data_IF_705923593048
#
_entry.id   IF_705923593048
#
_cell.length_a   1.000
_cell.length_b   1.000
_cell.length_c   1.000
_cell.angle_alpha   90.00
_cell.angle_beta   90.00
_cell.angle_gamma   90.00
#
_symmetry.space_group_name_H-M   'P 1'
#
loop_
_entity.id
_entity.type
_entity.pdbx_description
1 polymer ?
#
# COMPACT_ATOMS: atom_id res chain seq x y z
N UNK A 1 -19.38 10.05 1.56
CA UNK A 1 -18.37 10.19 0.56
C UNK A 1 -18.39 11.02 -0.35
N UNK A 2 -18.31 12.59 -1.01
CA UNK A 2 -18.39 13.18 -1.99
C UNK A 2 -17.66 12.81 -2.91
N UNK A 3 -17.97 13.28 -4.40
CA UNK A 3 -17.19 13.65 -5.74
C UNK A 3 -16.04 14.83 -5.39
N UNK A 4 -15.27 14.55 -5.07
CA UNK A 4 -14.14 15.75 -5.59
C UNK A 4 -13.13 15.43 -5.92
N UNK A 5 -12.77 16.85 -6.71
CA UNK A 5 -11.98 17.50 -7.29
C UNK A 5 -11.68 16.90 -9.30
N UNK A 6 -12.93 16.95 -9.77
CA UNK A 6 -13.18 16.45 -10.85
C UNK A 6 -13.31 15.25 -11.51
N UNK A 7 -12.77 14.21 -10.58
CA UNK A 7 -12.50 12.68 -11.23
C UNK A 7 -13.83 12.06 -11.50
N UNK A 8 -13.19 11.34 -12.28
CA UNK A 8 -14.73 10.14 -13.25
C UNK A 8 -15.55 9.23 -12.29
N UNK A 9 -14.61 8.89 -11.36
CA UNK A 9 -15.30 8.15 -10.38
C UNK A 9 -14.52 8.50 -8.56
N UNK A 10 -15.15 8.62 -7.55
CA UNK A 10 -14.86 8.79 -6.18
C UNK A 10 -13.56 7.86 -5.77
N UNK A 11 -12.40 7.92 -4.70
CA UNK A 11 -11.67 7.52 -4.35
C UNK A 11 -11.97 7.24 -2.80
N UNK A 12 -12.53 5.90 -2.57
CA UNK A 12 -13.02 5.63 -1.33
C UNK A 12 -12.00 5.54 -0.20
N UNK A 13 -12.06 6.43 1.10
CA UNK A 13 -11.49 6.70 2.27
C UNK A 13 -11.38 4.69 2.74
N UNK A 14 -9.90 4.36 2.67
CA UNK A 14 -9.67 3.08 3.64
C UNK A 14 -9.15 3.25 4.77
N UNK A 15 -8.88 4.28 5.77
CA UNK A 15 -8.13 3.91 6.37
C UNK A 15 -8.41 3.65 7.66
N UNK A 16 -10.23 3.48 7.99
CA UNK A 16 -10.70 2.53 8.97
C UNK A 16 -10.24 1.13 8.43
N UNK A 17 -10.93 1.31 7.07
CA UNK A 17 -10.46 -0.71 7.06
C UNK A 17 -8.67 -1.12 7.32
N UNK A 18 -8.05 -0.33 6.92
CA UNK A 18 -6.60 -0.45 7.34
C UNK A 18 -5.98 -0.71 8.86
N UNK A 19 -6.79 0.55 9.51
CA UNK A 19 -6.69 0.33 11.00
C UNK A 19 -6.80 -0.68 11.42
N UNK A 20 -7.92 -1.07 10.90
CA UNK A 20 -8.90 -2.42 11.49
C UNK A 20 -8.11 -3.26 11.45
N UNK A 21 -7.27 -3.96 10.45
CA UNK A 21 -6.66 -5.20 10.03
C UNK A 21 -5.47 -4.95 10.49
N UNK A 22 -4.85 -3.84 11.04
CA UNK A 22 -3.48 -3.26 11.70
C UNK A 22 -3.66 -3.72 13.11
N UNK A 23 -4.72 -3.51 13.66
CA UNK A 23 -5.40 -3.70 15.29
C UNK A 23 -5.38 -4.97 15.18
N UNK A 24 -6.16 -5.71 14.15
CA UNK A 24 -6.74 -7.14 14.38
C UNK A 24 -4.96 -7.99 14.35
N UNK A 25 -3.64 -7.72 12.97
CA UNK A 25 -2.30 -8.50 13.11
C UNK A 25 -2.22 -8.27 14.57
N UNK A 26 -1.81 -6.78 15.19
CA UNK A 26 -1.13 -6.59 16.77
C UNK A 26 -2.04 -7.38 17.65
N UNK A 27 -3.41 -8.01 18.02
CA UNK A 27 -4.22 -8.97 18.74
C UNK A 27 -3.87 -10.30 18.32
N UNK A 28 -3.64 -10.62 17.08
CA UNK A 28 -3.51 -11.71 16.93
C UNK A 28 -2.35 -12.85 17.58
N UNK A 29 -0.84 -11.37 17.36
CA UNK A 29 0.14 -11.94 17.48
C UNK A 29 0.15 -11.89 19.26
N UNK A 30 -1.34 -12.11 19.90
CA UNK A 30 -1.20 -11.99 21.34
C UNK A 30 -1.64 -13.60 21.62
N UNK A 31 -2.03 -14.05 20.94
CA UNK A 31 -2.59 -15.53 20.73
C UNK A 31 -1.32 -16.69 20.11
N UNK A 32 -0.62 -17.81 20.91
CA UNK A 32 0.33 -18.80 21.23
C UNK A 32 -0.25 -19.73 19.94
N UNK A 33 0.65 -20.20 19.11
CA UNK A 33 0.56 -21.43 18.59
C UNK A 33 -0.10 -21.09 16.79
N UNK A 34 -0.91 -22.35 16.82
CA UNK A 34 -1.60 -22.43 15.32
C UNK A 34 -2.79 -21.64 15.12
N UNK A 35 -3.51 -21.63 15.98
CA UNK A 35 -4.44 -20.74 15.57
C UNK A 35 -4.10 -19.16 15.80
N UNK A 36 -3.23 -18.73 16.39
CA UNK A 36 -2.65 -17.49 16.72
C UNK A 36 -2.02 -16.78 15.19
N UNK A 37 -1.43 -17.91 14.30
CA UNK A 37 -0.62 -17.94 13.16
C UNK A 37 -1.43 -17.80 12.17
N UNK A 38 -2.40 -19.12 12.34
CA UNK A 38 -3.77 -18.60 10.73
C UNK A 38 -4.24 -17.61 11.26
N UNK A 39 -4.82 -16.93 12.05
CA UNK A 39 -5.61 -15.49 12.20
C UNK A 39 -4.80 -14.64 11.95
N UNK A 40 -3.39 -14.26 12.13
CA UNK A 40 -2.07 -13.20 11.62
C UNK A 40 -2.41 -13.56 10.46
N UNK A 41 -2.06 -14.22 9.55
CA UNK A 41 -2.45 -14.89 8.18
C UNK A 41 -3.41 -14.31 7.52
N UNK A 42 -4.35 -14.18 8.25
CA UNK A 42 -5.64 -14.43 7.45
C UNK A 42 -5.88 -12.63 7.83
N UNK A 43 -5.30 -11.65 8.75
CA UNK A 43 -5.97 -10.67 8.53
C UNK A 43 -4.32 -9.95 7.72
N UNK A 44 -3.27 -10.39 7.53
CA UNK A 44 -2.16 -9.96 6.28
C UNK A 44 -3.10 -10.04 5.14
N UNK A 45 -3.42 -11.00 4.62
CA UNK A 45 -4.33 -11.35 3.21
C UNK A 45 -5.17 -10.29 3.15
N UNK A 46 -6.19 -9.68 4.34
CA UNK A 46 -7.11 -8.76 3.66
C UNK A 46 -6.46 -7.73 4.28
N UNK A 47 -5.15 -7.16 4.53
CA UNK A 47 -4.32 -5.91 4.68
C UNK A 47 -4.05 -5.83 3.08
N UNK A 48 -3.58 -6.79 2.71
CA UNK A 48 -2.58 -6.91 1.22
C UNK A 48 -3.70 -6.87 0.37
N UNK A 49 -5.10 -6.71 0.79
CA UNK A 49 -6.16 -6.61 -0.71
C UNK A 49 -6.83 -5.40 -0.23
N UNK A 50 -6.64 -4.86 0.75
CA UNK A 50 -6.93 -3.54 0.83
C UNK A 50 -5.77 -2.49 0.15
N UNK A 51 -4.44 -3.01 0.38
CA UNK A 51 -3.54 -2.14 0.42
C UNK A 51 -3.20 -2.53 -2.16
N UNK A 52 -4.06 -3.27 -2.37
CA UNK A 52 -4.03 -3.78 -3.43
C UNK A 52 -5.53 -2.65 -4.50
N UNK A 53 -6.35 -2.78 -4.09
CA UNK A 53 -6.90 -1.63 -4.00
C UNK A 53 -7.13 -0.24 -4.35
N UNK A 54 -6.39 0.58 -2.88
CA UNK A 54 -5.54 1.38 -2.78
C UNK A 54 -4.76 1.70 -4.54
N UNK A 55 -3.39 0.52 -4.41
CA UNK A 55 -2.97 0.89 -6.08
C UNK A 55 -3.46 1.17 -7.29
N UNK A 56 -4.58 0.08 -6.69
CA UNK A 56 -5.49 0.83 -7.80
C UNK A 56 -6.24 1.85 -8.61
N UNK A 57 -6.68 2.21 -6.98
CA UNK A 57 -7.28 3.72 -6.95
C UNK A 57 -6.30 4.87 -7.77
N UNK A 58 -4.99 4.37 -7.13
CA UNK A 58 -3.84 5.44 -7.80
C UNK A 58 -3.55 5.50 -8.81
N UNK A 59 -3.39 4.27 -9.78
CA UNK A 59 -3.35 3.48 -10.83
C UNK A 59 -4.29 4.43 -11.80
N UNK A 60 -5.73 4.74 -11.41
CA UNK A 60 -6.96 5.36 -12.27
C UNK A 60 -6.53 6.40 -12.06
N UNK A 61 -6.00 7.50 -10.95
CA UNK A 61 -6.12 8.69 -10.79
C UNK A 61 -4.80 9.11 -11.58
N UNK A 62 -3.86 8.30 -11.79
CA UNK A 62 -2.66 8.66 -12.93
C UNK A 62 -3.13 9.14 -14.37
N UNK A 63 -3.71 8.08 -14.40
CA UNK A 63 -4.35 7.85 -15.63
C UNK A 63 -5.25 8.95 -16.51
N UNK A 64 -6.09 9.16 -15.22
CA UNK A 64 -7.57 10.75 -15.30
C UNK A 64 -6.28 11.51 -15.62
N UNK A 65 -5.59 11.74 -14.72
CA UNK A 65 -4.58 13.41 -14.63
C UNK A 65 -3.71 13.28 -15.85
N UNK A 66 -3.26 12.54 -16.54
CA UNK A 66 -2.29 12.11 -17.56
C UNK A 66 -3.72 11.91 -19.20
N UNK A 67 -5.07 12.10 -18.68
CA UNK A 67 -5.85 12.82 -19.90
C UNK A 67 -6.12 13.95 -19.77
N UNK A 68 -5.43 14.69 -18.55
CA UNK A 68 -6.32 16.22 -18.77
C UNK A 68 -5.39 17.25 -19.67
N UNK A 69 -6.01 18.34 -20.06
CA UNK A 69 -5.21 19.07 -21.25
C UNK A 69 -3.81 19.76 -20.58
N UNK A 70 -3.16 19.67 -21.37
CA UNK A 70 -1.82 20.19 -20.95
C UNK A 70 -1.49 21.88 -19.11
N UNK A 71 -2.59 22.71 -19.72
CA UNK A 71 -2.61 23.61 -18.87
C UNK A 71 -2.71 23.06 -17.80
N UNK A 72 -3.74 21.99 -17.05
CA UNK A 72 -4.34 21.12 -15.68
C UNK A 72 -3.20 20.33 -15.84
N UNK A 73 -2.95 19.46 -16.41
CA UNK A 73 -1.76 18.38 -16.03
C UNK A 73 -0.66 19.20 -15.48
N UNK A 74 -0.04 20.30 -16.15
CA UNK A 74 0.96 21.33 -15.24
C UNK A 74 0.86 21.36 -14.01
N UNK A 75 -0.34 21.85 -13.71
CA UNK A 75 -0.84 22.21 -12.11
C UNK A 75 -0.63 20.89 -10.76
N UNK A 76 -0.93 19.64 -11.33
CA UNK A 76 -0.42 18.45 -10.74
C UNK A 76 0.24 17.31 -10.91
N UNK A 77 1.30 17.54 -12.04
CA UNK A 77 2.10 16.87 -11.90
C UNK A 77 3.00 16.56 -11.55
N UNK A 78 3.63 17.47 -10.50
CA UNK A 78 4.46 16.89 -9.53
C UNK A 78 3.39 15.77 -8.23
N UNK A 79 2.43 16.05 -7.92
CA UNK A 79 1.29 15.31 -7.19
C UNK A 79 1.47 13.60 -7.86
N UNK A 80 1.28 13.83 -9.09
CA UNK A 80 1.23 12.41 -10.02
C UNK A 80 2.26 11.61 -9.82
N UNK A 81 3.44 12.55 -10.14
CA UNK A 81 4.87 12.07 -10.05
C UNK A 81 5.07 11.43 -8.53
N UNK A 82 4.68 12.33 -7.73
CA UNK A 82 4.68 11.70 -6.37
C UNK A 82 4.41 10.19 -5.74
N UNK A 83 2.74 10.38 -6.22
CA UNK A 83 1.57 9.50 -6.36
C UNK A 83 2.39 8.48 -6.56
N UNK A 84 3.09 8.34 -7.91
CA UNK A 84 3.88 7.09 -9.14
C UNK A 84 4.72 6.95 -7.87
N UNK A 85 5.84 7.21 -7.85
CA UNK A 85 6.90 6.88 -6.44
C UNK A 85 6.32 6.23 -5.35
N UNK A 86 5.57 6.64 -4.68
CA UNK A 86 4.50 5.98 -3.50
C UNK A 86 4.20 4.30 -3.49
N UNK A 87 3.44 4.91 -5.18
CA UNK A 87 2.92 3.34 -5.91
C UNK A 87 3.91 2.49 -5.81
N UNK A 88 4.76 2.82 -6.48
CA UNK A 88 6.16 1.96 -6.63
C UNK A 88 6.97 1.10 -5.42
N UNK A 89 6.89 1.97 -4.54
CA UNK A 89 7.40 1.77 -2.92
C UNK A 89 6.99 0.56 -2.29
N UNK A 90 4.86 1.08 -2.47
CA UNK A 90 4.40 0.43 -1.73
C UNK A 90 4.10 -1.00 -2.19
N UNK A 91 4.24 -1.11 -3.90
CA UNK A 91 4.04 -2.48 -4.58
C UNK A 91 5.50 -3.42 -4.02
N UNK A 92 6.45 -2.86 -4.31
CA UNK A 92 8.12 -3.63 -2.96
C UNK A 92 7.39 -3.85 -2.02
N UNK A 93 7.13 -2.89 -0.83
CA UNK A 93 6.73 -3.54 0.17
C UNK A 93 5.43 -4.74 0.15
N UNK A 94 4.27 -5.10 -0.85
CA UNK A 94 3.56 -6.02 -0.81
C UNK A 94 3.82 -7.45 -1.12
N UNK A 95 5.24 -6.84 -2.05
CA UNK A 95 6.12 -8.40 -2.51
C UNK A 95 6.54 -8.80 -1.06
N UNK A 96 7.32 -7.68 -0.69
CA UNK A 96 8.32 -8.03 0.74
C UNK A 96 7.42 -8.86 1.87
N UNK A 97 6.25 -8.32 2.15
CA UNK A 97 5.56 -9.05 3.08
C UNK A 97 4.74 -10.18 2.54
N UNK A 98 4.61 -10.31 1.01
CA UNK A 98 4.46 -11.74 0.93
C UNK A 98 5.32 -12.85 1.28
N UNK A 99 6.18 -12.30 0.63
CA UNK A 99 7.89 -13.27 1.15
C UNK A 99 8.12 -13.98 2.02
N UNK A 100 7.98 -13.03 3.25
CA UNK A 100 7.95 -12.96 4.83
C UNK A 100 6.75 -13.35 5.58
N UNK A 101 5.71 -13.23 5.27
CA UNK A 101 4.44 -13.74 5.91
C UNK A 101 4.08 -14.53 5.21
N UNK A 102 4.05 -15.18 4.31
CA UNK A 102 3.26 -16.55 4.03
C UNK A 102 4.29 -17.50 3.08
N UNK A 103 5.69 -17.18 3.07
CA UNK A 103 6.80 -17.97 2.65
C UNK A 103 8.18 -18.24 3.67
N UNK A 104 7.95 -17.38 4.77
CA UNK A 104 8.64 -17.46 5.59
C UNK A 104 10.48 -16.79 5.89
N UNK A 105 10.52 -16.17 4.06
CA UNK A 105 11.01 -15.54 4.02
C UNK A 105 11.61 -14.46 4.23
N UNK A 106 12.83 -14.34 5.48
CA UNK A 106 12.81 -13.21 6.09
C UNK A 106 14.15 -12.30 5.61
N UNK A 107 14.82 -12.52 4.54
CA UNK A 107 16.10 -12.07 3.84
C UNK A 107 14.86 -12.04 2.38
N UNK A 108 15.22 -10.78 2.43
CA UNK A 108 14.25 -10.13 0.84
C UNK A 108 15.37 -9.38 -0.31
N UNK A 109 15.81 -9.83 -1.11
CA UNK A 109 16.76 -9.27 -2.04
C UNK A 109 16.29 -7.62 -1.84
N UNK A 110 16.99 -6.80 -2.25
CA UNK A 110 16.45 -5.03 -2.00
C UNK A 110 15.16 -4.66 -1.19
N UNK A 111 15.48 -5.55 -0.10
CA UNK A 111 14.39 -5.19 0.91
C UNK A 111 14.07 -3.24 1.41
N UNK A 112 12.98 -2.83 1.65
CA UNK A 112 12.59 -1.34 1.24
C UNK A 112 12.73 -1.57 3.08
N UNK A 113 13.22 -0.52 3.27
CA UNK A 113 13.26 -0.52 4.73
C UNK A 113 13.02 0.89 4.91
N UNK A 114 12.44 1.37 4.38
CA UNK A 114 12.43 3.23 4.26
C UNK A 114 11.10 3.46 3.19
N UNK A 115 9.92 4.15 3.54
CA UNK A 115 9.46 4.62 2.30
C UNK A 115 9.38 6.02 2.08
N UNK A 116 9.79 6.84 3.12
CA UNK A 116 10.64 7.73 2.58
C UNK A 116 11.85 8.20 2.21
N UNK A 117 12.80 7.49 2.60
CA UNK A 117 14.13 7.15 1.94
C UNK A 117 14.75 5.76 1.32
N UNK A 118 14.10 5.65 0.05
CA UNK A 118 14.18 4.43 -0.23
C UNK A 118 15.30 3.76 -0.48
N UNK A 119 16.62 4.29 -0.27
CA UNK A 119 18.06 4.16 -0.58
C UNK A 119 18.33 3.92 0.79
N UNK A 120 17.97 3.56 1.88
CA UNK A 120 17.87 3.14 3.09
C UNK A 120 18.78 2.11 2.84
N UNK A 121 20.02 1.60 3.50
CA UNK A 121 20.68 0.47 3.79
C UNK A 121 20.46 -0.04 5.30
N UNK A 122 20.19 -1.49 5.86
CA UNK A 122 20.84 -1.80 6.77
C UNK A 122 22.44 -1.81 7.05
N UNK A 123 22.26 -1.49 8.17
CA UNK A 123 23.89 -1.22 8.71
C UNK A 123 23.84 -2.81 9.61
N UNK A 124 24.99 -3.54 9.43
CA UNK A 124 25.05 -4.59 10.27
C UNK A 124 26.07 -5.21 10.29
#
# INVERSE_FOLDING_TARGET
EQKAGGLKRKVRNRMRSVTKRVIAIGLALRHKGTEGELKRKREYRQLLRLTRQILNDSRRVLQEVQALPAQRRRGVSGLGERLEAVAHQVRRVVKQTQARVFAGLTQFPDKLVSLFEPHTEIIR
#
